data_IF_559781362530
#
_entry.id   IF_559781362530
#
_cell.length_a   1.000
_cell.length_b   1.000
_cell.length_c   1.000
_cell.angle_alpha   90.00
_cell.angle_beta   90.00
_cell.angle_gamma   90.00
#
_symmetry.space_group_name_H-M   'P 1'
#
loop_
_entity.id
_entity.type
_entity.pdbx_description
1 polymer ?
#
# COMPACT_ATOMS: atom_id res chain seq x y z
N UNK A 1 -0.24 -50.16 -73.15
CA UNK A 1 0.51 -48.96 -72.67
C UNK A 1 -0.65 -48.29 -71.84
N UNK A 2 -0.40 -48.56 -69.81
CA UNK A 2 -1.86 -47.84 -69.88
C UNK A 2 -0.89 -46.81 -68.44
N UNK A 3 -0.80 -45.89 -68.45
CA UNK A 3 -0.37 -45.09 -67.44
C UNK A 3 -1.43 -44.61 -66.39
N UNK A 4 -1.31 -45.28 -65.23
CA UNK A 4 -2.05 -45.03 -64.12
C UNK A 4 -1.75 -43.60 -63.53
N UNK A 5 -2.76 -42.78 -63.33
CA UNK A 5 -2.76 -41.41 -62.68
C UNK A 5 -2.91 -41.76 -61.31
N UNK A 6 -1.24 -41.50 -60.44
CA UNK A 6 -2.07 -41.40 -58.55
C UNK A 6 -2.27 -40.20 -58.66
N UNK A 7 -3.79 -40.45 -58.15
CA UNK A 7 -4.22 -38.69 -57.42
C UNK A 7 -4.35 -38.78 -56.19
N UNK A 8 -3.19 -38.34 -55.19
CA UNK A 8 -3.02 -38.29 -54.63
C UNK A 8 -3.58 -37.14 -53.48
N UNK A 9 -4.86 -37.69 -53.10
CA UNK A 9 -6.05 -37.22 -52.24
C UNK A 9 -5.26 -36.48 -50.61
N UNK A 10 -4.55 -35.31 -50.59
CA UNK A 10 -4.23 -34.71 -49.75
C UNK A 10 -5.59 -34.51 -48.39
N UNK A 11 -5.45 -35.00 -47.31
CA UNK A 11 -6.60 -34.86 -46.50
C UNK A 11 -6.08 -33.74 -45.47
N UNK A 12 -6.71 -32.70 -45.89
CA UNK A 12 -6.09 -31.23 -44.99
C UNK A 12 -7.20 -31.59 -43.63
N UNK A 13 -6.44 -32.40 -43.12
CA UNK A 13 -7.06 -32.14 -41.04
C UNK A 13 -6.64 -30.88 -41.10
N UNK A 14 -8.50 -30.15 -40.85
CA UNK A 14 -8.75 -29.08 -40.51
C UNK A 14 -8.71 -29.69 -38.83
N UNK A 15 -7.61 -29.55 -38.12
CA UNK A 15 -7.72 -29.37 -36.69
C UNK A 15 -8.63 -27.84 -36.30
N UNK A 16 -9.67 -28.38 -36.12
CA UNK A 16 -10.89 -27.17 -35.52
C UNK A 16 -10.00 -26.26 -34.20
N UNK A 17 -10.12 -25.37 -35.07
CA UNK A 17 -9.93 -23.77 -34.64
C UNK A 17 -10.90 -23.28 -33.64
N UNK A 18 -10.81 -23.73 -32.39
CA UNK A 18 -11.39 -23.39 -31.47
C UNK A 18 -11.98 -21.21 -31.26
N UNK A 19 -12.86 -21.09 -32.39
CA UNK A 19 -12.69 -19.68 -32.09
C UNK A 19 -13.72 -19.36 -30.90
N UNK A 20 -13.38 -17.89 -30.04
CA UNK A 20 -14.07 -17.10 -29.31
C UNK A 20 -15.40 -17.31 -29.86
N UNK A 21 -15.93 -17.66 -28.99
CA UNK A 21 -17.89 -17.72 -28.90
C UNK A 21 -18.01 -16.85 -27.59
N UNK A 22 -17.90 -16.73 -26.69
CA UNK A 22 -18.33 -16.37 -25.38
C UNK A 22 -16.69 -15.38 -24.91
N UNK A 23 -17.22 -14.07 -24.34
CA UNK A 23 -16.36 -13.27 -23.28
C UNK A 23 -17.39 -12.70 -22.26
N UNK A 24 -17.30 -12.76 -20.68
CA UNK A 24 -17.86 -12.48 -20.11
C UNK A 24 -17.25 -11.24 -18.96
N UNK A 25 -17.58 -10.62 -18.52
CA UNK A 25 -16.80 -9.88 -17.15
C UNK A 25 -18.02 -9.86 -16.65
N UNK A 26 -17.55 -10.18 -15.22
CA UNK A 26 -18.03 -10.00 -13.57
C UNK A 26 -17.22 -9.28 -12.62
N UNK A 27 -17.88 -8.75 -11.50
CA UNK A 27 -17.18 -8.32 -10.24
C UNK A 27 -17.71 -9.21 -9.10
N UNK A 28 -16.55 -9.57 -8.13
CA UNK A 28 -16.80 -11.00 -6.83
C UNK A 28 -18.06 -10.28 -6.10
N UNK A 29 -18.44 -8.69 -5.97
CA UNK A 29 -19.12 -7.86 -5.12
C UNK A 29 -19.62 -6.42 -5.93
N UNK A 30 -21.01 -6.43 -5.39
CA UNK A 30 -21.39 -5.07 -5.83
C UNK A 30 -22.72 -4.86 -5.01
N UNK A 31 -22.85 -3.53 -3.66
CA UNK A 31 -22.15 -2.60 -3.47
C UNK A 31 -20.57 -3.17 -3.12
N UNK A 32 -19.18 -2.39 -3.18
CA UNK A 32 -18.22 -2.49 -2.25
C UNK A 32 -18.20 -1.15 -1.67
N UNK A 33 -16.93 -1.72 -0.53
CA UNK A 33 -17.07 -0.49 0.17
C UNK A 33 -15.83 0.03 -0.13
N UNK A 34 -15.62 1.58 0.35
CA UNK A 34 -14.13 2.25 -0.52
C UNK A 34 -13.18 2.04 0.56
N UNK A 35 -12.10 1.99 0.34
CA UNK A 35 -10.89 0.80 0.90
C UNK A 35 -11.01 -1.13 0.79
N UNK A 36 -12.00 -1.67 0.33
CA UNK A 36 -12.32 -3.01 0.00
C UNK A 36 -12.02 -3.02 -1.65
N UNK A 37 -11.45 -4.47 -1.69
CA UNK A 37 -10.79 -4.61 -2.95
C UNK A 37 -12.06 -5.35 -3.53
N UNK A 38 -12.38 -5.06 -5.07
CA UNK A 38 -13.36 -5.57 -6.09
C UNK A 38 -12.13 -6.61 -6.62
N UNK A 39 -12.65 -7.70 -6.50
CA UNK A 39 -12.08 -8.58 -8.00
C UNK A 39 -12.84 -8.59 -9.42
N UNK A 40 -12.84 -8.08 -10.55
CA UNK A 40 -12.65 -7.99 -11.77
C UNK A 40 -12.67 -9.80 -12.24
N UNK A 41 -13.47 -10.79 -12.70
CA UNK A 41 -13.27 -11.68 -13.38
C UNK A 41 -13.54 -11.25 -14.87
N UNK A 42 -12.24 -11.66 -15.87
CA UNK A 42 -12.81 -11.84 -17.08
C UNK A 42 -12.87 -13.14 -17.75
N UNK A 43 -13.48 -13.72 -18.53
CA UNK A 43 -13.64 -15.02 -18.92
C UNK A 43 -13.66 -14.89 -20.22
N UNK A 44 -12.82 -15.89 -21.49
CA UNK A 44 -13.08 -16.38 -22.54
C UNK A 44 -12.97 -17.92 -22.72
N UNK A 45 -14.14 -18.33 -23.49
CA UNK A 45 -14.22 -19.46 -24.20
C UNK A 45 -13.37 -20.48 -24.62
N UNK A 46 -11.99 -19.63 -24.85
CA UNK A 46 -10.80 -19.94 -25.61
C UNK A 46 -9.43 -19.94 -24.77
N UNK A 47 -8.99 -20.46 -25.92
CA UNK A 47 -7.53 -20.27 -25.55
C UNK A 47 -6.61 -18.60 -26.02
N UNK A 48 -6.25 -17.75 -24.97
CA UNK A 48 -5.78 -16.18 -26.05
C UNK A 48 -4.81 -15.99 -24.78
N UNK A 49 -4.09 -14.98 -25.66
CA UNK A 49 -2.96 -14.19 -25.17
C UNK A 49 -3.10 -13.78 -23.51
N UNK A 50 -2.10 -13.84 -22.43
CA UNK A 50 -2.44 -13.07 -21.45
C UNK A 50 -2.30 -11.79 -20.80
N UNK A 51 -2.10 -11.08 -22.39
CA UNK A 51 -1.81 -9.81 -22.68
C UNK A 51 -3.07 -8.90 -23.07
N UNK A 52 -4.23 -10.04 -24.14
CA UNK A 52 -4.93 -9.58 -24.93
C UNK A 52 -5.76 -8.80 -24.70
N UNK A 53 -6.30 -8.47 -23.67
CA UNK A 53 -7.03 -7.41 -22.68
C UNK A 53 -6.23 -6.30 -21.87
N UNK A 54 -6.27 -5.12 -22.44
CA UNK A 54 -5.89 -3.89 -21.73
C UNK A 54 -6.32 -3.65 -20.53
N UNK A 55 -6.34 -3.77 -19.09
CA UNK A 55 -6.61 -3.37 -17.83
C UNK A 55 -6.72 -2.09 -17.80
N UNK A 56 -5.63 -1.22 -18.20
CA UNK A 56 -4.55 -0.04 -17.80
C UNK A 56 -5.99 1.41 -18.12
N UNK A 57 -6.95 0.98 -18.53
CA UNK A 57 -8.35 1.83 -18.72
C UNK A 57 -8.77 1.84 -17.44
N UNK A 58 -9.07 0.86 -16.85
CA UNK A 58 -9.50 1.37 -15.16
C UNK A 58 -8.35 2.14 -14.52
N UNK A 59 -7.08 2.10 -14.70
CA UNK A 59 -6.32 3.28 -13.76
C UNK A 59 -7.13 4.67 -13.39
N UNK A 60 -7.76 5.32 -14.39
CA UNK A 60 -8.74 6.23 -13.88
C UNK A 60 -9.01 6.28 -12.52
N UNK A 61 -9.85 5.28 -11.85
CA UNK A 61 -11.13 5.35 -10.67
C UNK A 61 -9.94 4.09 -9.96
N UNK A 62 -9.86 3.37 -10.32
CA UNK A 62 -9.00 2.14 -9.47
C UNK A 62 -7.76 2.09 -9.28
N UNK A 63 -7.21 1.67 -8.45
CA UNK A 63 -5.58 1.09 -7.84
C UNK A 63 -6.09 -0.01 -8.97
N UNK A 64 -4.98 -0.60 -10.11
CA UNK A 64 -5.28 -1.81 -10.75
C UNK A 64 -4.11 -2.71 -10.40
N UNK A 65 -4.59 -3.83 -9.63
CA UNK A 65 -3.40 -4.67 -8.87
C UNK A 65 -3.03 -5.47 -10.04
N UNK A 66 -1.33 -6.42 -10.69
CA UNK A 66 -0.81 -6.99 -11.71
C UNK A 66 -2.34 -8.00 -11.46
N UNK A 67 -2.86 -8.24 -12.93
CA UNK A 67 -3.26 -9.41 -13.31
C UNK A 67 -3.50 -10.80 -13.42
N UNK A 68 -3.84 -11.65 -12.43
CA UNK A 68 -3.73 -13.35 -12.65
C UNK A 68 -4.40 -13.71 -13.73
N UNK A 69 -3.92 -14.79 -14.65
CA UNK A 69 -4.09 -15.21 -15.95
C UNK A 69 -4.07 -16.71 -15.34
N UNK A 70 -5.14 -17.21 -16.14
CA UNK A 70 -5.06 -19.02 -15.93
C UNK A 70 -6.16 -19.08 -16.87
N UNK A 71 -5.28 -20.39 -17.75
CA UNK A 71 -5.72 -20.89 -18.56
C UNK A 71 -5.77 -22.22 -18.63
N UNK A 72 -7.21 -23.15 -18.87
CA UNK A 72 -7.72 -24.64 -18.32
C UNK A 72 -8.16 -24.90 -19.76
N UNK A 73 -7.65 -26.38 -19.82
CA UNK A 73 -8.62 -27.15 -20.97
C UNK A 73 -9.11 -28.27 -19.72
N UNK A 74 -10.34 -28.73 -20.42
CA UNK A 74 -11.23 -29.92 -20.04
C UNK A 74 -11.45 -30.34 -21.32
N UNK A 75 -11.41 -31.96 -21.00
CA UNK A 75 -11.93 -32.51 -22.13
C UNK A 75 -13.01 -33.98 -21.20
N UNK A 76 -14.49 -33.37 -21.67
CA UNK A 76 -15.31 -34.33 -21.67
C UNK A 76 -15.93 -35.22 -23.03
N UNK A 77 -15.91 -36.35 -22.62
CA UNK A 77 -16.42 -37.51 -23.36
C UNK A 77 -16.04 -36.92 -25.08
N UNK A 78 -14.55 -37.10 -25.50
CA UNK A 78 -13.59 -36.79 -26.45
C UNK A 78 -14.14 -35.26 -27.21
N UNK A 79 -14.48 -34.39 -26.09
CA UNK A 79 -14.54 -32.88 -26.33
C UNK A 79 -13.87 -32.00 -25.67
N UNK A 80 -12.68 -31.34 -26.70
CA UNK A 80 -12.34 -30.29 -25.74
C UNK A 80 -12.72 -28.84 -25.67
N UNK A 81 -12.86 -28.45 -24.31
CA UNK A 81 -13.15 -26.92 -24.04
C UNK A 81 -11.72 -27.01 -23.17
N UNK A 82 -11.85 -25.38 -23.91
CA UNK A 82 -10.70 -24.47 -23.31
C UNK A 82 -11.12 -22.54 -22.77
N UNK A 83 -10.89 -22.40 -21.52
CA UNK A 83 -10.79 -21.23 -21.62
C UNK A 83 -9.92 -20.37 -20.81
N UNK A 84 -9.72 -19.22 -21.30
CA UNK A 84 -8.79 -18.21 -20.33
C UNK A 84 -9.51 -17.26 -19.22
N UNK A 85 -8.82 -17.07 -18.34
CA UNK A 85 -9.84 -16.60 -16.97
C UNK A 85 -8.73 -15.39 -16.54
N UNK A 86 -9.07 -14.12 -16.98
CA UNK A 86 -7.92 -12.95 -16.19
C UNK A 86 -9.29 -12.51 -14.48
N UNK A 87 -8.63 -12.65 -13.64
CA UNK A 87 -8.64 -11.81 -12.38
C UNK A 87 -7.51 -10.49 -12.38
N UNK A 88 -8.41 -9.89 -11.99
CA UNK A 88 -7.94 -8.33 -11.90
C UNK A 88 -8.13 -7.82 -10.42
N UNK A 89 -7.75 -7.30 -9.28
CA UNK A 89 -8.14 -6.84 -8.18
C UNK A 89 -7.83 -5.18 -8.52
N UNK A 90 -9.14 -4.84 -8.04
CA UNK A 90 -9.37 -2.91 -8.36
C UNK A 90 -9.45 -2.68 -6.95
N UNK A 91 -8.79 -1.76 -6.31
CA UNK A 91 -8.99 -0.61 -5.15
C UNK A 91 -9.35 0.15 -5.36
N UNK A 92 -10.77 0.72 -5.18
CA UNK A 92 -11.57 2.08 -5.76
C UNK A 92 -10.53 3.54 -5.09
N UNK A 93 -10.55 4.27 -5.75
CA UNK A 93 -9.69 5.12 -5.31
C UNK A 93 -10.31 6.43 -4.32
N UNK A 94 -11.97 6.11 -4.52
CA UNK A 94 -13.15 7.49 -4.10
C UNK A 94 -14.44 6.37 -3.80
N UNK A 95 -15.32 6.63 -3.03
CA UNK A 95 -16.87 5.82 -3.42
C UNK A 95 -17.43 7.02 -4.37
N UNK A 96 -18.02 6.03 -4.87
CA UNK A 96 -19.32 6.81 -5.96
C UNK A 96 -19.76 5.70 -7.34
N UNK A 97 -20.28 5.88 -7.74
CA UNK A 97 -20.54 5.21 -8.73
C UNK A 97 -19.48 5.06 -10.16
N UNK A 98 -19.21 3.46 -10.50
CA UNK A 98 -18.43 3.99 -11.36
C UNK A 98 -18.87 2.60 -12.83
N UNK A 99 -18.04 2.56 -13.97
CA UNK A 99 -18.64 2.14 -15.47
C UNK A 99 -17.35 1.11 -15.79
N UNK A 100 -17.60 0.00 -15.04
CA UNK A 100 -16.30 -0.87 -15.91
C UNK A 100 -16.61 -0.92 -17.28
N UNK A 101 -15.74 -0.41 -17.93
CA UNK A 101 -16.32 -0.67 -19.53
C UNK A 101 -16.71 -1.80 -20.47
N UNK A 102 -16.74 -1.82 -21.39
CA UNK A 102 -16.78 -3.19 -22.11
C UNK A 102 -15.07 -3.46 -22.22
N UNK A 103 -15.31 -4.92 -22.59
CA UNK A 103 -14.21 -5.65 -22.92
C UNK A 103 -14.10 -5.93 -24.79
N UNK A 104 -13.49 -5.62 -25.43
CA UNK A 104 -13.65 -6.55 -26.45
C UNK A 104 -12.37 -7.31 -26.91
N UNK A 105 -12.63 -7.75 -27.28
CA UNK A 105 -11.39 -10.06 -27.79
C UNK A 105 -11.92 -9.63 -28.82
N UNK A 106 -11.54 -10.08 -30.31
CA UNK A 106 -11.70 -10.75 -31.12
C UNK A 106 -13.23 -10.59 -32.02
N UNK A 107 -13.67 -9.69 -31.84
CA UNK A 107 -15.30 -9.27 -32.32
C UNK A 107 -16.36 -9.18 -31.12
N UNK A 108 -16.03 -9.76 -30.36
CA UNK A 108 -16.78 -10.15 -28.96
C UNK A 108 -16.58 -9.17 -28.08
N UNK A 109 -17.86 -8.50 -27.20
CA UNK A 109 -17.42 -7.47 -26.01
C UNK A 109 -18.15 -8.03 -25.40
N UNK A 110 -17.21 -7.81 -23.66
CA UNK A 110 -18.24 -8.02 -22.96
C UNK A 110 -19.48 -6.63 -22.49
N UNK A 111 -20.73 -6.92 -21.14
CA UNK A 111 -21.24 -5.97 -20.84
C UNK A 111 -20.49 -4.95 -20.00
N UNK A 112 -21.09 -4.05 -20.23
CA UNK A 112 -19.95 -3.04 -18.69
C UNK A 112 -20.85 -3.00 -17.70
N UNK A 113 -20.05 -3.12 -16.67
CA UNK A 113 -20.23 -2.92 -15.36
C UNK A 113 -20.75 -1.99 -14.72
N UNK A 114 -21.73 -1.64 -13.67
CA UNK A 114 -22.06 -0.47 -13.23
C UNK A 114 -21.85 -1.20 -11.70
N UNK A 115 -20.39 -0.35 -11.02
CA UNK A 115 -20.08 -0.71 -9.73
C UNK A 115 -20.36 0.55 -8.72
N UNK A 116 -21.14 0.29 -8.09
CA UNK A 116 -21.35 1.26 -6.55
C UNK A 116 -20.21 0.95 -5.97
N UNK A 117 -19.79 2.08 -4.84
CA UNK A 117 -18.48 1.94 -4.10
C UNK A 117 -19.19 3.13 -3.17
N UNK A 118 -19.82 2.25 -2.06
CA UNK A 118 -20.32 3.28 -0.39
C UNK A 118 -19.36 3.74 -0.11
N UNK A 119 -19.35 5.29 0.26
CA UNK A 119 -18.08 5.52 1.84
C UNK A 119 -18.85 4.61 2.92
N UNK A 120 -17.60 4.05 3.90
CA UNK A 120 -18.16 3.76 4.86
C UNK A 120 -18.29 4.60 5.92
N UNK A 121 -19.64 5.14 5.52
CA UNK A 121 -20.23 5.29 7.06
C UNK A 121 -20.20 5.29 8.39
N UNK A 122 -19.38 6.06 9.21
CA UNK A 122 -19.32 5.57 10.56
C UNK A 122 -20.56 4.99 11.42
N UNK A 123 -20.86 4.26 10.66
CA UNK A 123 -21.93 3.14 11.07
C UNK A 123 -20.87 1.74 11.91
N UNK A 124 -20.47 2.18 12.48
CA UNK A 124 -19.47 1.42 13.46
C UNK A 124 -20.08 -0.30 13.92
N UNK A 125 -21.11 -0.74 12.71
CA UNK A 125 -21.77 -1.99 13.08
C UNK A 125 -21.59 -2.95 11.98
N UNK A 126 -20.80 -3.29 11.32
CA UNK A 126 -20.50 -4.34 10.32
C UNK A 126 -18.85 -4.64 9.78
N UNK A 127 -18.22 -3.68 10.48
CA UNK A 127 -16.99 -3.97 11.12
C UNK A 127 -16.48 -5.11 11.55
N UNK A 128 -17.45 -5.34 12.86
CA UNK A 128 -17.41 -6.69 13.72
C UNK A 128 -17.34 -7.61 13.03
N UNK A 129 -16.83 -8.02 11.42
CA UNK A 129 -17.04 -9.40 11.64
C UNK A 129 -16.41 -9.64 9.73
N UNK A 130 -15.25 -8.48 9.44
CA UNK A 130 -14.35 -8.46 8.48
C UNK A 130 -13.21 -9.21 9.18
N UNK A 131 -12.72 -10.18 8.31
CA UNK A 131 -11.49 -10.93 8.54
C UNK A 131 -10.47 -10.47 8.28
N UNK A 132 -10.54 -9.19 7.42
CA UNK A 132 -8.64 -8.65 7.39
C UNK A 132 -9.48 -6.69 7.74
N UNK A 133 -8.87 -5.65 8.39
CA UNK A 133 -9.15 -4.76 8.15
C UNK A 133 -7.41 -3.92 8.61
N UNK A 134 -7.79 -2.69 8.16
CA UNK A 134 -6.78 -1.62 8.62
C UNK A 134 -7.08 -0.48 9.35
N UNK A 135 -6.57 -0.54 10.36
CA UNK A 135 -6.58 1.17 10.51
C UNK A 135 -5.14 2.03 11.04
N UNK A 136 -5.52 3.43 10.82
CA UNK A 136 -4.23 4.42 10.76
C UNK A 136 -4.10 5.10 11.42
N UNK A 137 -3.55 5.91 12.04
CA UNK A 137 -3.69 7.41 13.03
C UNK A 137 -2.44 7.56 13.00
N UNK A 138 -2.10 8.99 13.77
CA UNK A 138 -1.34 9.27 13.41
C UNK A 138 -0.97 10.57 14.87
N UNK A 139 -0.05 10.83 15.53
CA UNK A 139 0.08 11.33 16.92
C UNK A 139 -0.16 12.81 16.87
N UNK A 140 -0.34 13.19 16.19
CA UNK A 140 -0.70 15.16 15.43
C UNK A 140 -1.30 15.28 14.18
N UNK A 141 -2.19 15.52 14.25
CA UNK A 141 -2.78 16.63 12.65
C UNK A 141 -2.28 17.61 12.40
N UNK A 142 -2.13 18.55 13.44
CA UNK A 142 -1.50 20.16 13.44
C UNK A 142 0.40 19.51 13.37
N UNK A 143 0.99 20.13 12.34
CA UNK A 143 2.43 20.04 12.42
C UNK A 143 2.78 21.17 12.02
N UNK A 144 4.04 21.44 12.56
CA UNK A 144 5.36 22.23 12.04
C UNK A 144 5.87 22.04 10.94
N UNK A 145 6.51 22.73 9.92
CA UNK A 145 7.51 22.47 9.02
C UNK A 145 8.84 21.92 9.52
N UNK A 146 9.36 20.57 9.23
CA UNK A 146 10.58 19.91 9.60
C UNK A 146 9.85 19.30 11.06
N UNK A 147 8.76 19.23 11.66
CA UNK A 147 8.39 18.83 12.67
C UNK A 147 7.73 16.59 12.33
N UNK A 148 8.97 16.21 13.65
CA UNK A 148 8.95 14.91 13.44
C UNK A 148 7.62 14.17 13.79
N UNK A 149 6.53 13.38 13.50
CA UNK A 149 5.62 12.63 13.89
C UNK A 149 5.49 11.28 13.33
N UNK A 150 5.04 10.60 14.44
CA UNK A 150 4.95 9.37 14.07
C UNK A 150 3.27 9.08 13.62
N UNK A 151 3.37 8.41 12.13
CA UNK A 151 2.31 7.53 11.75
C UNK A 151 2.23 5.96 11.89
N UNK A 152 0.87 5.23 12.24
CA UNK A 152 0.93 3.98 12.64
C UNK A 152 -0.11 3.32 11.86
N UNK A 153 0.35 2.51 11.07
CA UNK A 153 -1.04 1.62 10.67
C UNK A 153 -0.68 -0.02 11.68
N UNK A 154 -2.09 -0.76 11.93
CA UNK A 154 -2.28 -1.70 12.42
C UNK A 154 -2.88 -2.62 11.49
N UNK A 155 -2.41 -3.26 10.67
CA UNK A 155 -3.40 -4.65 10.11
C UNK A 155 -4.20 -5.89 11.83
N UNK A 156 -5.09 -5.53 10.96
CA UNK A 156 -6.19 -6.36 12.04
C UNK A 156 -6.54 -7.78 10.99
N UNK A 157 -6.31 -9.29 11.96
CA UNK A 157 -6.87 -10.39 10.90
C UNK A 157 -7.40 -10.99 11.94
N UNK A 158 -8.18 -11.87 11.85
CA UNK A 158 -8.87 -13.36 12.54
C UNK A 158 -8.57 -14.63 11.54
N UNK A 159 -8.75 -14.60 10.50
CA UNK A 159 -8.34 -15.99 9.87
C UNK A 159 -7.02 -16.19 9.27
N UNK A 160 -6.83 -17.50 8.95
CA UNK A 160 -5.03 -17.42 8.82
C UNK A 160 -4.03 -16.67 7.34
N UNK A 161 -3.20 -15.86 7.85
CA UNK A 161 -2.55 -15.06 7.21
C UNK A 161 -1.38 -15.72 6.37
N UNK A 162 -1.45 -16.47 5.07
CA UNK A 162 -0.51 -16.92 4.86
C UNK A 162 1.01 -15.87 4.21
N UNK A 163 0.63 -14.97 3.93
CA UNK A 163 1.80 -14.27 3.26
C UNK A 163 0.76 -12.82 3.39
N UNK A 164 1.43 -11.56 3.44
CA UNK A 164 1.24 -10.18 3.19
C UNK A 164 2.05 -9.67 2.71
N UNK A 165 1.90 -8.30 2.15
CA UNK A 165 3.15 -6.96 1.75
C UNK A 165 2.64 -6.20 2.32
N UNK A 166 2.64 -5.01 2.94
CA UNK A 166 2.24 -3.46 3.00
C UNK A 166 2.92 -2.88 2.41
N UNK A 167 2.52 -1.90 1.63
CA UNK A 167 3.01 -0.57 1.09
C UNK A 167 3.65 0.64 1.76
N UNK A 168 4.30 1.59 1.73
CA UNK A 168 4.38 2.54 2.35
C UNK A 168 3.30 3.90 1.99
N UNK A 169 3.30 4.42 3.20
CA UNK A 169 2.23 5.61 3.41
C UNK A 169 2.73 6.88 2.67
N UNK A 170 2.16 7.72 2.14
CA UNK A 170 2.50 8.66 0.99
C UNK A 170 2.30 9.82 1.81
N UNK A 171 2.47 11.14 1.50
CA UNK A 171 2.48 12.65 2.22
C UNK A 171 3.09 13.26 0.99
N UNK A 172 2.19 14.21 0.16
CA UNK A 172 3.49 15.03 -0.16
C UNK A 172 4.51 15.96 0.26
N UNK A 173 5.21 16.11 -0.18
CA UNK A 173 5.83 17.06 0.32
C UNK A 173 6.72 16.91 1.59
N UNK A 174 6.65 15.53 1.94
CA UNK A 174 7.22 15.08 3.23
C UNK A 174 8.45 13.85 3.42
N UNK A 175 9.10 13.80 3.78
CA UNK A 175 9.82 12.19 4.19
C UNK A 175 9.26 11.24 4.69
N UNK A 176 9.10 10.12 4.60
CA UNK A 176 8.22 9.53 5.58
C UNK A 176 9.74 8.24 5.69
N UNK A 177 9.66 7.50 6.89
CA UNK A 177 10.43 6.47 7.14
C UNK A 177 10.01 5.42 7.93
N UNK A 178 10.03 4.48 7.59
CA UNK A 178 9.58 2.86 8.72
C UNK A 178 10.96 3.22 9.96
N UNK A 179 9.78 2.90 10.95
CA UNK A 179 10.83 3.39 12.41
C UNK A 179 10.58 1.80 13.15
N UNK A 180 11.64 1.26 13.72
CA UNK A 180 11.88 -0.25 14.29
C UNK A 180 11.00 -1.21 13.41
N UNK A 181 10.98 -2.58 13.86
CA UNK A 181 10.47 -3.82 13.44
C UNK A 181 9.00 -3.65 13.67
N UNK A 182 8.25 -4.64 12.40
CA UNK A 182 6.74 -4.93 12.83
C UNK A 182 6.45 -4.99 14.51
N UNK A 183 5.93 -4.81 14.61
CA UNK A 183 5.14 -5.37 16.66
C UNK A 183 3.91 -6.35 15.80
N UNK A 184 4.39 -7.27 16.49
CA UNK A 184 2.81 -8.51 16.69
C UNK A 184 2.33 -8.19 18.14
N UNK A 185 0.50 -8.66 18.09
CA UNK A 185 -0.46 -8.25 18.83
C UNK A 185 -1.51 -9.50 19.02
N UNK A 186 -2.38 -8.98 19.90
CA UNK A 186 -3.55 -9.24 19.50
C UNK A 186 -4.65 -8.51 20.90
N UNK A 187 -5.63 -8.11 19.94
CA UNK A 187 -6.58 -6.85 20.24
C UNK A 187 -8.18 -7.62 19.69
N UNK A 188 -8.96 -8.01 21.02
CA UNK A 188 -10.39 -7.66 21.11
C UNK A 188 -11.41 -6.45 20.61
N UNK A 189 -11.51 -6.85 19.34
CA UNK A 189 -12.52 -5.34 18.78
C UNK A 189 -14.01 -6.14 18.71
N UNK A 190 -15.11 -5.67 19.19
CA UNK A 190 -16.43 -5.92 19.20
C UNK A 190 -16.45 -7.80 19.35
N UNK A 191 -15.98 -7.93 20.64
CA UNK A 191 -16.16 -9.51 20.54
C UNK A 191 -15.43 -10.11 19.83
N UNK A 192 -14.47 -9.51 18.93
CA UNK A 192 -13.81 -11.00 18.10
C UNK A 192 -12.39 -10.89 18.63
N UNK A 193 -11.52 -11.71 18.67
CA UNK A 193 -10.00 -11.34 18.71
C UNK A 193 -9.58 -11.84 17.25
N UNK A 194 -8.66 -10.62 17.03
CA UNK A 194 -8.04 -10.50 15.99
C UNK A 194 -6.52 -10.51 16.19
N UNK A 195 -5.30 -11.07 15.03
CA UNK A 195 -4.18 -11.12 15.71
C UNK A 195 -3.78 -9.27 15.15
N UNK A 196 -3.02 -8.69 15.62
CA UNK A 196 -2.64 -7.39 14.80
C UNK A 196 -1.01 -7.46 14.14
N UNK A 197 -1.00 -6.59 13.27
CA UNK A 197 1.20 -6.50 12.90
C UNK A 197 0.87 -4.48 12.78
N UNK A 198 1.36 -4.30 13.95
CA UNK A 198 1.09 -2.42 13.92
C UNK A 198 3.05 -2.47 12.89
N UNK A 199 2.98 -1.37 12.04
CA UNK A 199 4.20 -0.45 11.58
C UNK A 199 3.99 0.99 12.25
N UNK A 200 5.18 1.32 12.52
CA UNK A 200 5.31 2.92 12.40
C UNK A 200 5.88 3.19 11.11
N UNK A 201 5.83 4.76 11.57
CA UNK A 201 6.58 5.57 10.04
C UNK A 201 6.63 7.27 10.97
N UNK A 202 8.30 7.22 10.83
CA UNK A 202 8.40 8.68 10.82
C UNK A 202 8.08 9.75 9.98
N UNK A 203 7.32 10.57 9.53
CA UNK A 203 6.99 11.47 9.02
C UNK A 203 7.16 13.13 9.13
N UNK A 204 8.03 13.51 8.68
CA UNK A 204 8.69 14.60 8.55
C UNK A 204 7.90 15.68 7.25
N UNK A 205 7.17 16.60 7.36
CA UNK A 205 6.99 17.52 6.42
C UNK A 205 7.83 18.89 6.20
N UNK A 206 7.99 18.86 5.03
CA UNK A 206 9.17 20.03 4.44
C UNK A 206 8.30 20.84 3.99
N UNK A 207 7.54 21.18 3.65
CA UNK A 207 6.54 22.30 3.33
C UNK A 207 4.93 22.79 4.21
N UNK A 208 4.77 23.76 4.58
CA UNK A 208 3.78 24.01 4.98
C UNK A 208 2.19 24.09 3.95
N UNK A 209 1.03 23.86 4.61
CA UNK A 209 -0.06 23.39 3.84
C UNK A 209 -0.93 22.88 4.78
N UNK A 210 -1.97 22.19 3.41
CA UNK A 210 -2.87 21.24 3.71
C UNK A 210 -2.50 20.09 3.11
N UNK A 211 -2.42 18.67 3.56
CA UNK A 211 -1.83 17.47 3.21
C UNK A 211 -3.09 16.42 3.56
N UNK A 212 -2.68 15.36 2.91
CA UNK A 212 -3.73 14.10 2.77
C UNK A 212 -2.29 13.43 3.21
N UNK A 213 -2.50 12.74 4.37
CA UNK A 213 -1.33 11.15 4.69
C UNK A 213 -2.50 9.73 3.34
N UNK A 214 -1.71 9.73 2.34
CA UNK A 214 -2.07 8.47 1.71
C UNK A 214 -1.75 7.05 2.45
N UNK A 215 -2.92 6.49 3.20
CA UNK A 215 -2.22 5.13 4.22
C UNK A 215 -1.64 4.09 2.72
N UNK A 216 -0.91 3.19 3.51
CA UNK A 216 -0.72 2.27 2.89
C UNK A 216 -1.91 0.72 2.53
N UNK A 217 -1.58 0.43 1.48
CA UNK A 217 -2.35 -1.01 1.05
C UNK A 217 -1.58 -2.42 1.53
N UNK A 218 -2.56 -2.64 2.13
CA UNK A 218 -1.98 -4.51 2.41
C UNK A 218 -2.41 -5.21 0.96
N UNK A 219 -1.73 -5.89 0.65
CA UNK A 219 -1.73 -7.04 0.16
C UNK A 219 -1.55 -8.16 0.31
N UNK A 220 -2.08 -9.62 0.71
CA UNK A 220 -2.08 -11.04 1.12
C UNK A 220 -2.87 -11.78 0.86
N UNK A 221 -2.44 -12.94 1.05
CA UNK A 221 -3.19 -14.53 0.81
C UNK A 221 -4.12 -15.18 2.26
N UNK A 222 -4.95 -15.34 1.87
CA UNK A 222 -5.58 -15.75 3.55
C UNK A 222 -6.13 -17.24 2.90
N UNK A 223 -6.26 -17.95 3.85
CA UNK A 223 -7.16 -19.69 4.03
C UNK A 223 -8.78 -19.41 3.84
N UNK A 224 -9.39 -18.97 2.55
CA UNK A 224 -10.69 -19.53 2.20
C UNK A 224 -11.21 -20.53 3.39
N UNK A 225 -11.88 -19.80 4.60
CA UNK A 225 -12.18 -20.98 5.13
C UNK A 225 -13.94 -21.68 4.33
N UNK A 226 -14.23 -21.17 3.59
CA UNK A 226 -15.19 -21.99 2.96
C UNK A 226 -15.29 -22.49 1.87
N UNK A 227 -14.17 -22.50 1.26
CA UNK A 227 -13.18 -23.51 0.63
C UNK A 227 -12.92 -25.12 1.22
N UNK A 228 -12.11 -24.81 2.47
CA UNK A 228 -12.15 -25.25 3.71
C UNK A 228 -12.69 -26.54 3.70
N UNK A 229 -13.86 -26.37 3.70
CA UNK A 229 -15.59 -27.13 4.68
C UNK A 229 -15.15 -27.92 3.03
N UNK A 230 -15.42 -27.75 2.17
CA UNK A 230 -15.69 -29.23 1.03
C UNK A 230 -15.00 -29.85 0.37
N UNK A 231 -13.40 -29.11 0.47
CA UNK A 231 -11.74 -29.65 -0.13
C UNK A 231 -10.83 -30.09 0.71
N UNK A 232 -10.25 -31.08 0.37
CA UNK A 232 -9.39 -31.66 0.77
C UNK A 232 -7.80 -31.12 1.17
N UNK A 233 -7.71 -29.45 -0.24
CA UNK A 233 -7.32 -28.47 0.20
C UNK A 233 -7.66 -27.65 -0.02
N UNK A 234 -7.58 -26.75 1.13
CA UNK A 234 -7.72 -25.60 1.23
C UNK A 234 -7.22 -24.51 0.24
N UNK A 235 -8.29 -23.58 -0.51
CA UNK A 235 -8.02 -22.92 -1.19
C UNK A 235 -7.57 -20.97 -0.40
N UNK A 236 -6.55 -20.43 -1.49
CA UNK A 236 -6.30 -19.41 -0.87
C UNK A 236 -7.06 -18.22 -1.65
N UNK A 237 -7.67 -16.87 -0.81
CA UNK A 237 -7.95 -15.80 -1.68
C UNK A 237 -7.22 -14.40 -1.21
N UNK A 238 -7.08 -13.96 -2.33
CA UNK A 238 -5.95 -12.68 -2.10
C UNK A 238 -6.74 -11.53 -1.62
N UNK A 239 -6.47 -11.05 -0.55
CA UNK A 239 -6.95 -9.36 0.06
C UNK A 239 -6.25 -8.50 0.29
N UNK A 240 -6.86 -7.53 -0.56
CA UNK A 240 -6.34 -6.08 -0.45
C UNK A 240 -6.95 -5.39 0.36
N UNK A 241 -6.78 -4.64 0.89
CA UNK A 241 -7.29 -3.54 1.90
C UNK A 241 -6.00 -2.29 2.07
N UNK A 242 -7.16 -1.51 2.44
CA UNK A 242 -6.13 0.26 2.42
C UNK A 242 -7.24 1.02 4.05
N UNK A 243 -6.37 1.47 4.93
CA UNK A 243 -6.85 1.86 5.84
C UNK A 243 -7.85 3.47 5.88
N UNK A 244 -8.46 4.18 6.07
CA UNK A 244 -8.83 5.57 5.68
C UNK A 244 -7.33 6.54 5.73
N UNK A 245 -7.75 7.45 4.69
CA UNK A 245 -6.47 8.98 4.62
C UNK A 245 -7.00 9.59 5.50
N UNK A 246 -5.67 10.48 6.68
CA UNK A 246 -5.75 11.23 7.45
C UNK A 246 -5.26 12.62 6.97
N UNK A 247 -5.85 13.86 6.97
CA UNK A 247 -6.05 14.55 6.63
C UNK A 247 -4.79 15.67 8.10
N UNK A 248 -4.15 16.43 7.47
CA UNK A 248 -3.33 16.82 8.03
C UNK A 248 -3.00 18.85 7.54
N UNK A 249 -2.43 19.52 8.44
CA UNK A 249 -2.45 21.18 8.43
C UNK A 249 -0.66 21.20 9.12
N UNK A 250 0.23 21.23 8.15
CA UNK A 250 1.65 21.59 8.30
C UNK A 250 1.63 23.33 8.47
N UNK A 251 1.67 24.38 9.42
CA UNK A 251 2.20 25.03 10.17
C UNK A 251 3.24 25.38 9.39
N UNK A 252 3.51 27.38 8.61
CA UNK A 252 4.75 27.79 8.66
C UNK A 252 5.53 27.68 9.67
N UNK A 253 6.79 27.71 9.53
CA UNK A 253 7.98 28.47 10.54
C UNK A 253 7.26 29.44 10.42
N UNK A 254 7.22 30.48 12.24
CA UNK A 254 6.76 31.60 12.27
C UNK A 254 7.32 32.59 11.94
N UNK A 255 7.43 33.34 11.17
CA UNK A 255 8.03 34.88 10.85
C UNK A 255 9.01 35.38 11.75
N UNK A 256 8.43 35.58 13.08
CA UNK A 256 10.18 35.87 14.02
C UNK A 256 10.53 35.29 14.89
N UNK A 257 10.70 33.97 14.19
CA UNK A 257 11.05 32.85 15.30
C UNK A 257 12.88 33.18 15.51
N UNK A 258 13.56 33.24 16.22
CA UNK A 258 14.73 33.81 16.38
C UNK A 258 15.74 32.51 16.59
N UNK A 259 16.45 32.82 15.27
CA UNK A 259 18.28 31.90 15.28
C UNK A 259 17.63 30.46 14.03
N UNK A 260 18.02 29.45 14.28
CA UNK A 260 17.54 28.49 13.80
C UNK A 260 16.75 27.60 14.27
N UNK A 261 16.18 27.04 12.90
CA UNK A 261 14.58 26.44 13.76
C UNK A 261 14.82 24.62 14.04
N UNK A 262 14.01 24.73 15.21
CA UNK A 262 13.76 23.42 15.51
C UNK A 262 12.88 22.78 16.26
N UNK A 263 12.24 21.56 16.25
CA UNK A 263 10.87 21.22 17.03
C UNK A 263 11.31 20.03 17.11
N UNK A 264 11.42 19.97 18.68
CA UNK A 264 11.43 19.01 19.16
C UNK A 264 10.77 18.72 20.35
N UNK A 265 10.36 17.24 20.79
CA UNK A 265 9.91 16.92 21.86
C UNK A 265 10.91 17.62 23.13
N UNK A 266 11.63 17.22 23.24
CA UNK A 266 12.70 18.23 24.18
C UNK A 266 14.26 18.23 23.67
N UNK A 267 14.50 19.06 24.18
CA UNK A 267 16.30 19.60 23.70
C UNK A 267 16.97 19.87 25.01
N UNK A 268 17.69 18.94 25.32
CA UNK A 268 18.74 19.42 26.50
C UNK A 268 20.44 20.05 25.86
N UNK A 269 21.10 21.06 26.34
CA UNK A 269 21.86 21.60 25.84
C UNK A 269 23.01 20.99 27.49
N UNK A 270 24.03 20.85 27.43
CA UNK A 270 25.01 20.90 28.53
C UNK A 270 26.47 21.11 28.11
N UNK A 271 27.24 21.53 28.85
CA UNK A 271 28.73 21.83 28.99
C UNK A 271 29.67 21.40 29.88
N UNK A 272 30.57 21.17 29.61
CA UNK A 272 31.87 20.42 30.68
C UNK A 272 32.73 21.16 29.98
N UNK A 273 33.70 21.45 31.42
CA UNK A 273 35.22 21.85 30.83
C UNK A 273 36.26 21.34 31.55
N UNK A 274 37.44 20.99 31.12
CA UNK A 274 38.34 20.00 31.80
C UNK A 274 39.95 21.09 31.48
N UNK A 275 40.37 21.54 32.33
CA UNK A 275 40.36 21.40 33.31
C UNK A 275 39.10 22.30 34.61
N UNK A 276 38.57 22.09 35.64
CA UNK A 276 37.14 22.97 35.63
C UNK A 276 37.58 24.11 35.91
N UNK A 277 36.50 25.13 35.45
CA UNK A 277 36.49 26.72 34.94
C UNK A 277 37.12 27.63 36.09
N UNK A 278 37.15 27.24 37.39
CA UNK A 278 38.11 27.76 38.24
C UNK A 278 39.22 27.76 38.44
N UNK A 279 39.90 26.30 37.94
CA UNK A 279 41.24 26.05 37.74
C UNK A 279 42.23 26.57 36.25
N UNK A 280 41.37 27.58 35.84
CA UNK A 280 41.86 27.97 34.32
C UNK A 280 43.35 28.71 34.41
N UNK A 281 44.43 28.38 33.83
CA UNK A 281 45.34 29.24 33.83
C UNK A 281 45.58 29.94 32.58
N UNK A 282 46.41 30.98 32.74
CA UNK A 282 46.95 31.94 31.34
C UNK A 282 47.63 30.68 30.60
N UNK A 283 47.93 30.49 29.56
CA UNK A 283 48.67 29.60 28.26
C UNK A 283 48.94 28.07 28.75
N UNK A 284 47.48 28.06 29.49
CA UNK A 284 47.13 26.76 28.99
C UNK A 284 46.01 26.27 28.48
N UNK A 285 46.05 24.73 27.65
CA UNK A 285 44.80 24.20 26.90
C UNK A 285 43.64 23.95 28.25
N UNK A 286 42.33 24.46 27.51
CA UNK A 286 41.13 24.09 28.22
C UNK A 286 40.24 23.31 27.33
N UNK A 287 39.48 22.58 27.80
CA UNK A 287 38.76 21.90 26.85
C UNK A 287 37.23 21.61 27.22
N UNK A 288 36.72 22.13 26.39
CA UNK A 288 35.03 22.59 26.60
C UNK A 288 34.41 21.95 25.78
N UNK A 289 33.41 20.94 26.27
CA UNK A 289 32.74 19.86 25.79
C UNK A 289 31.62 20.29 25.61
N UNK A 290 30.68 20.73 24.80
CA UNK A 290 28.87 20.95 24.60
C UNK A 290 28.22 20.02 23.66
N UNK A 291 27.19 19.37 24.55
CA UNK A 291 26.44 17.94 24.08
C UNK A 291 24.45 19.08 23.74
N UNK A 292 24.32 19.06 22.49
CA UNK A 292 23.27 19.36 22.27
C UNK A 292 22.42 18.02 22.02
N UNK A 293 21.76 17.84 22.91
CA UNK A 293 20.66 16.33 22.71
C UNK A 293 19.23 16.73 22.55
N UNK A 294 18.15 15.76 21.40
CA UNK A 294 17.05 16.44 21.27
C UNK A 294 16.13 14.97 21.00
N UNK A 295 14.81 15.05 21.04
CA UNK A 295 13.86 14.33 20.69
C UNK A 295 13.10 14.06 20.33
N UNK A 296 12.68 13.24 19.35
CA UNK A 296 11.80 13.21 18.13
C UNK A 296 12.53 14.82 17.17
N UNK A 297 13.60 14.52 16.75
CA UNK A 297 14.58 15.43 15.68
C UNK A 297 14.94 14.35 14.91
N UNK A 298 14.97 14.23 13.65
CA UNK A 298 16.09 13.94 13.04
C UNK A 298 17.77 13.81 13.58
N UNK A 299 18.74 13.51 13.05
CA UNK A 299 19.81 13.53 13.02
C UNK A 299 20.67 15.09 12.38
N UNK A 300 20.00 14.97 11.06
CA UNK A 300 20.18 15.90 10.23
C UNK A 300 19.49 17.51 10.07
N UNK A 301 19.02 17.26 11.20
CA UNK A 301 17.83 18.85 11.56
C UNK A 301 18.60 19.33 12.88
N UNK A 302 19.48 19.13 13.25
CA UNK A 302 20.24 19.72 14.82
C UNK A 302 21.07 20.52 14.21
N UNK A 303 20.85 21.78 14.86
CA UNK A 303 21.51 22.99 14.10
C UNK A 303 23.24 22.63 14.92
N UNK A 304 24.06 23.54 13.72
CA UNK A 304 25.34 23.16 14.30
C UNK A 304 25.46 24.57 15.55
N UNK A 305 26.48 23.92 16.13
CA UNK A 305 26.98 24.79 17.58
C UNK A 305 27.80 25.70 17.42
N UNK A 306 27.25 26.84 16.69
CA UNK A 306 28.50 27.98 16.26
C UNK A 306 28.40 28.97 17.38
N UNK A 307 29.64 29.34 17.86
CA UNK A 307 29.92 30.13 18.90
C UNK A 307 30.86 30.96 19.00
N UNK A 308 30.89 32.01 19.26
CA UNK A 308 31.29 33.19 19.56
C UNK A 308 32.65 32.88 20.98
N UNK A 309 34.00 33.21 20.73
CA UNK A 309 34.94 33.04 21.48
C UNK A 309 35.17 34.33 22.30
N UNK A 310 35.16 34.42 23.49
CA UNK A 310 35.81 35.84 23.89
C UNK A 310 37.30 36.25 23.10
N UNK A 311 37.43 37.59 23.17
CA UNK A 311 39.10 37.54 22.48
C UNK A 311 40.11 37.50 24.06
N UNK A 312 40.87 36.98 23.41
CA UNK A 312 41.99 36.05 24.14
C UNK A 312 42.34 34.86 23.76
N UNK A 313 41.22 33.91 23.13
CA UNK A 313 41.45 32.44 23.55
C UNK A 313 41.70 32.37 21.53
N UNK A 314 42.16 31.30 21.55
CA UNK A 314 42.80 30.54 20.75
C UNK A 314 41.90 29.32 20.42
N UNK A 315 41.17 29.18 19.62
CA UNK A 315 40.15 27.49 19.46
C UNK A 315 41.10 26.47 18.54
N UNK A 316 41.30 25.47 18.86
CA UNK A 316 41.28 24.61 18.37
C UNK A 316 40.84 23.34 18.22
N UNK A 317 39.88 22.96 16.50
CA UNK A 317 39.74 22.13 16.46
C UNK A 317 39.88 20.34 16.04
#
# INVERSE_FOLDING_TARGET
MVKGVLLAAVLLLSLPLQALTQLSASVDKNPALRGEAVTLEVTANTRVAADAINFRVLEQDFTVMVPSVSTSTQIINGQSSQSTIWRVVLLPKKAGNYTIPAFTLQGLSTQPISLEVLNETAQTNNSSNAELFLQANIEQQQLYVQQLSYYQVTIYFNGELQRGSLSEPQMDGASVMQVGQDAEGTELVNGIRYRTITRRYAITPQRSGSFTITPPTFSGEMIDRDSARYNYFARTKTVVQQAEPIDVVVNAIPANFPGSWLVAGLVTLTEEWSPDITELKQGEPVTRIITLSAVDVAENQLPDLTQGFPEGLRLYQ
#
